data_IF_460159754391
#
_entry.id   IF_460159754391
#
_cell.length_a   1.000
_cell.length_b   1.000
_cell.length_c   1.000
_cell.angle_alpha   90.00
_cell.angle_beta   90.00
_cell.angle_gamma   90.00
#
_symmetry.space_group_name_H-M   'P 1'
#
loop_
_entity.id
_entity.type
_entity.pdbx_description
1 polymer ?
#
# COMPACT_ATOMS: atom_id res chain seq x y z
N UNK A 1 1.47 23.63 -10.89
CA UNK A 1 0.75 22.09 -10.67
C UNK A 1 0.31 21.95 -9.21
N UNK A 2 -1.47 21.93 -9.34
CA UNK A 2 -1.84 21.84 -8.38
C UNK A 2 -2.01 19.72 -7.79
N UNK A 3 -1.81 19.77 -6.57
CA UNK A 3 -1.90 18.44 -6.09
C UNK A 3 -0.59 17.86 -6.44
N UNK A 4 0.48 18.51 -6.44
CA UNK A 4 1.75 17.83 -7.22
C UNK A 4 2.50 16.45 -6.83
N UNK A 5 1.99 16.25 -5.16
CA UNK A 5 2.00 14.94 -4.30
C UNK A 5 1.73 13.51 -5.27
N UNK A 6 0.56 13.90 -6.33
CA UNK A 6 0.14 12.84 -6.69
C UNK A 6 0.84 12.29 -8.34
N UNK A 7 1.89 13.70 -8.71
CA UNK A 7 2.69 13.58 -10.09
C UNK A 7 4.10 13.14 -9.89
N UNK A 8 4.65 12.34 -10.40
CA UNK A 8 5.89 11.66 -10.42
C UNK A 8 7.06 12.78 -10.74
N UNK A 9 8.06 12.62 -10.02
CA UNK A 9 9.02 13.83 -10.38
C UNK A 9 9.27 13.61 -11.48
N UNK A 10 9.39 12.39 -12.38
CA UNK A 10 9.72 12.72 -13.62
C UNK A 10 8.37 13.93 -14.83
N UNK A 11 7.48 13.67 -14.10
CA UNK A 11 6.02 14.81 -14.91
C UNK A 11 6.77 16.06 -14.86
N UNK A 12 7.49 16.61 -13.20
CA UNK A 12 7.61 17.35 -12.67
C UNK A 12 9.19 18.11 -13.58
N UNK A 13 10.11 17.15 -13.72
CA UNK A 13 11.08 16.88 -14.38
C UNK A 13 11.11 17.56 -16.02
N UNK A 14 10.42 17.25 -16.06
CA UNK A 14 9.68 17.38 -17.59
C UNK A 14 8.91 18.72 -18.11
N UNK A 15 8.45 19.06 -17.17
CA UNK A 15 7.72 20.61 -17.32
C UNK A 15 8.70 21.47 -17.28
N UNK A 16 9.58 21.12 -15.96
CA UNK A 16 10.80 22.20 -15.83
C UNK A 16 11.39 22.04 -17.37
N UNK A 17 11.71 21.18 -18.01
CA UNK A 17 12.29 21.17 -19.26
C UNK A 17 11.92 21.75 -20.35
N UNK A 18 10.08 22.46 -19.82
CA UNK A 18 9.53 22.75 -21.45
C UNK A 18 9.25 24.42 -21.00
N UNK A 19 9.39 24.70 -19.80
CA UNK A 19 9.26 26.19 -19.34
C UNK A 19 10.76 26.71 -19.85
N UNK A 20 10.71 27.00 -21.26
CA UNK A 20 12.22 27.74 -21.90
C UNK A 20 11.29 28.68 -22.43
N UNK A 21 10.93 29.89 -22.25
CA UNK A 21 10.49 31.04 -22.98
C UNK A 21 11.46 32.38 -23.06
N UNK A 22 12.36 32.13 -24.50
CA UNK A 22 13.34 33.31 -24.40
C UNK A 22 12.91 35.06 -24.63
N UNK A 23 12.00 34.76 -24.50
CA UNK A 23 11.82 36.50 -24.44
C UNK A 23 10.89 36.58 -22.98
N UNK A 24 10.72 35.37 -21.83
CA UNK A 24 10.22 35.95 -20.67
C UNK A 24 10.86 36.28 -19.99
N UNK A 25 10.80 37.44 -18.84
CA UNK A 25 11.65 37.68 -17.89
C UNK A 25 11.28 37.44 -16.67
N UNK A 26 10.46 36.05 -16.04
CA UNK A 26 10.69 35.41 -15.20
C UNK A 26 9.97 34.05 -15.82
N UNK A 27 10.26 33.44 -15.17
CA UNK A 27 9.91 31.65 -15.26
C UNK A 27 9.73 31.09 -14.53
N UNK A 28 8.48 30.77 -13.85
CA UNK A 28 8.18 29.80 -12.60
C UNK A 28 7.34 29.09 -12.31
N UNK A 29 7.54 27.79 -12.16
CA UNK A 29 6.72 26.66 -12.03
C UNK A 29 6.27 26.81 -10.41
N UNK A 30 4.51 26.93 -10.60
CA UNK A 30 4.16 26.90 -8.72
C UNK A 30 3.49 25.49 -8.55
N UNK A 31 3.82 25.22 -7.52
CA UNK A 31 3.52 23.75 -7.12
C UNK A 31 2.92 24.05 -6.03
N UNK A 32 1.40 23.09 -5.94
CA UNK A 32 0.09 23.02 -4.21
C UNK A 32 0.29 21.64 -3.93
N UNK A 33 0.01 21.44 -2.76
CA UNK A 33 0.25 20.04 -2.81
C UNK A 33 -0.05 19.72 -0.90
N UNK A 34 -1.21 18.68 -0.51
CA UNK A 34 -0.87 18.40 0.95
C UNK A 34 0.68 17.69 1.41
N UNK A 35 0.66 17.71 2.43
CA UNK A 35 2.15 16.79 2.79
C UNK A 35 1.98 15.64 3.06
N UNK A 36 1.57 14.63 2.05
CA UNK A 36 0.92 13.36 2.73
C UNK A 36 2.17 12.44 3.01
N UNK A 37 3.36 12.67 2.42
CA UNK A 37 4.05 11.54 2.97
C UNK A 37 5.93 12.03 3.07
N UNK A 38 6.50 12.03 3.80
CA UNK A 38 8.14 12.14 3.66
C UNK A 38 8.73 11.09 2.66
N UNK A 39 7.91 10.20 2.07
CA UNK A 39 8.43 9.26 1.24
C UNK A 39 8.26 10.04 -0.31
N UNK A 40 7.39 10.59 -0.56
CA UNK A 40 7.20 11.46 -1.31
C UNK A 40 8.16 12.32 -1.83
N UNK A 41 8.28 12.83 -3.47
CA UNK A 41 9.14 13.56 -4.42
C UNK A 41 9.63 14.99 -3.67
N UNK A 42 8.19 15.20 -3.09
CA UNK A 42 7.72 16.49 -2.75
C UNK A 42 8.67 16.94 -1.65
N UNK A 43 8.62 16.13 -0.55
CA UNK A 43 9.69 16.37 0.69
C UNK A 43 11.06 15.84 0.27
N UNK A 44 11.41 15.08 -0.70
CA UNK A 44 12.57 14.36 -1.17
C UNK A 44 13.19 15.50 -2.00
N UNK A 45 12.82 16.01 -2.66
CA UNK A 45 13.38 17.59 -3.68
C UNK A 45 13.43 18.64 -2.35
N UNK A 46 12.36 18.97 -2.03
CA UNK A 46 12.34 20.20 -1.40
C UNK A 46 11.97 20.89 0.68
N UNK A 47 12.41 19.56 1.55
CA UNK A 47 12.38 19.61 2.48
C UNK A 47 13.38 18.40 2.93
N UNK A 48 13.77 17.34 2.16
CA UNK A 48 14.74 16.45 2.64
C UNK A 48 16.17 17.21 3.65
N UNK A 49 16.91 16.83 4.65
CA UNK A 49 18.14 17.06 4.94
C UNK A 49 19.36 17.08 3.66
N UNK A 50 18.86 15.85 2.70
CA UNK A 50 19.69 15.61 2.02
C UNK A 50 19.09 16.29 0.24
N UNK A 51 18.53 17.05 0.58
CA UNK A 51 18.11 18.09 -0.73
C UNK A 51 19.14 18.87 -1.57
N UNK A 52 19.38 19.22 -2.35
CA UNK A 52 19.78 19.72 -3.61
C UNK A 52 19.91 21.76 -3.41
N UNK A 53 21.02 21.91 -2.29
CA UNK A 53 20.74 22.90 -1.42
C UNK A 53 21.17 24.48 -2.86
N UNK A 54 21.70 24.25 -3.31
CA UNK A 54 21.92 25.19 -4.94
C UNK A 54 20.95 24.94 -5.64
N UNK A 55 19.65 24.15 -5.85
CA UNK A 55 18.40 24.05 -6.23
C UNK A 55 17.67 25.01 -5.42
N UNK A 56 17.89 24.64 -4.04
CA UNK A 56 16.53 25.45 -3.17
C UNK A 56 16.97 26.87 -3.20
N UNK A 57 18.04 27.08 -3.39
CA UNK A 57 18.26 28.76 -3.60
C UNK A 57 17.39 29.05 -4.70
N UNK A 58 17.29 28.60 -5.52
CA UNK A 58 16.04 29.01 -6.48
C UNK A 58 14.56 28.77 -5.91
N UNK A 59 14.17 28.34 -4.86
CA UNK A 59 13.02 27.83 -4.24
C UNK A 59 12.23 28.31 -3.45
N UNK A 60 11.19 28.82 -3.44
CA UNK A 60 10.34 30.05 -2.24
C UNK A 60 9.30 28.94 -1.70
N UNK A 61 9.35 28.27 -0.78
CA UNK A 61 8.32 27.42 0.14
C UNK A 61 7.90 28.66 0.84
N UNK A 62 6.36 28.39 0.50
CA UNK A 62 4.97 29.04 0.94
C UNK A 62 4.07 27.75 2.35
N UNK A 63 4.34 27.93 3.48
CA UNK A 63 3.39 26.97 4.19
C UNK A 63 2.34 27.92 4.67
N UNK A 64 1.16 27.44 4.25
CA UNK A 64 0.05 27.79 4.82
C UNK A 64 -1.25 26.91 5.76
N UNK A 65 -2.11 26.83 6.40
CA UNK A 65 -2.81 26.46 6.60
C UNK A 65 -4.41 26.96 7.08
N UNK A 66 -5.01 25.97 7.36
CA UNK A 66 -6.90 26.70 7.85
C UNK A 66 -6.67 27.90 8.48
N UNK A 67 -5.93 28.37 9.39
CA UNK A 67 -5.90 29.10 9.94
C UNK A 67 -5.50 30.70 9.81
N UNK A 68 -5.19 30.35 8.14
CA UNK A 68 -4.52 31.64 7.78
C UNK A 68 -5.75 31.99 6.58
N UNK A 69 -6.14 31.34 6.32
CA UNK A 69 -7.85 31.26 5.49
C UNK A 69 -8.88 32.24 6.16
N UNK A 70 -9.09 33.27 6.70
CA UNK A 70 -10.46 33.63 7.42
C UNK A 70 -11.60 33.79 6.93
N UNK A 71 -11.26 33.49 5.67
CA UNK A 71 -13.03 33.24 4.23
C UNK A 71 -13.73 31.57 4.89
N UNK A 72 -12.70 30.64 5.13
CA UNK A 72 -13.43 29.58 5.44
C UNK A 72 -14.94 29.81 6.37
N UNK A 73 -16.00 28.84 5.66
CA UNK A 73 -17.25 28.19 6.25
C UNK A 73 -17.05 27.72 7.66
N UNK A 74 -17.49 27.71 8.32
CA UNK A 74 -17.58 27.49 9.97
C UNK A 74 -17.84 26.00 10.05
N UNK A 75 -18.54 25.16 9.51
CA UNK A 75 -18.91 24.24 8.86
C UNK A 75 -17.76 23.46 8.15
N UNK A 76 -17.12 24.33 7.48
CA UNK A 76 -15.69 23.67 7.59
C UNK A 76 -14.81 23.63 8.30
N UNK A 77 -14.83 24.45 8.77
CA UNK A 77 -13.49 24.45 10.19
C UNK A 77 -14.12 23.70 11.27
N UNK A 78 -15.35 23.13 11.62
CA UNK A 78 -15.79 22.49 12.29
C UNK A 78 -15.38 21.06 12.11
N UNK A 79 -15.49 20.49 10.92
CA UNK A 79 -15.08 19.28 10.06
C UNK A 79 -13.82 18.82 10.58
N UNK A 80 -12.75 20.33 10.08
CA UNK A 80 -11.16 19.98 10.79
C UNK A 80 -10.99 19.72 12.05
N UNK A 81 -11.65 20.19 13.18
CA UNK A 81 -11.47 20.61 14.26
C UNK A 81 -12.22 18.82 14.92
N UNK A 82 -12.84 18.00 13.79
CA UNK A 82 -13.51 16.68 14.19
C UNK A 82 -12.28 15.94 13.81
N UNK A 83 -11.71 16.16 12.61
CA UNK A 83 -10.75 14.84 12.26
C UNK A 83 -9.80 14.97 13.16
N UNK A 84 -9.27 16.34 13.94
CA UNK A 84 -8.27 16.33 15.39
C UNK A 84 -8.18 15.07 16.11
N UNK A 85 -9.87 15.00 16.47
CA UNK A 85 -10.50 14.09 17.15
C UNK A 85 -10.51 12.45 17.10
N UNK A 86 -10.62 12.65 15.87
CA UNK A 86 -11.17 10.96 15.07
C UNK A 86 -9.63 10.56 14.06
N UNK A 87 -8.98 12.18 13.64
CA UNK A 87 -7.89 11.19 12.96
C UNK A 87 -6.53 12.16 13.07
N UNK A 88 -5.98 12.12 14.33
CA UNK A 88 -4.84 13.38 14.25
C UNK A 88 -4.00 13.35 13.36
N UNK A 89 -3.36 12.24 12.40
CA UNK A 89 -2.75 12.06 11.30
C UNK A 89 -2.79 12.93 10.17
N UNK A 90 -4.45 12.68 9.97
CA UNK A 90 -4.99 13.74 8.90
C UNK A 90 -5.37 15.16 9.45
N UNK A 91 -5.31 15.12 10.13
CA UNK A 91 -5.82 17.06 10.75
C UNK A 91 -4.07 17.21 10.95
N UNK A 92 -3.12 17.28 10.90
CA UNK A 92 -1.45 17.40 10.59
C UNK A 92 -1.63 17.81 9.13
N UNK A 93 -1.73 16.83 8.60
CA UNK A 93 -1.53 16.96 7.03
C UNK A 93 -2.50 17.59 6.61
N UNK A 94 -3.82 17.57 6.64
CA UNK A 94 -5.17 18.55 5.78
C UNK A 94 -5.50 20.19 6.43
N UNK A 95 -5.11 19.91 7.80
CA UNK A 95 -5.41 20.94 8.74
C UNK A 95 -4.20 21.83 8.82
N UNK A 96 -3.19 21.37 9.22
CA UNK A 96 -1.92 22.13 10.21
C UNK A 96 -1.16 22.30 8.87
N UNK A 97 -0.76 21.17 7.37
CA UNK A 97 0.15 21.19 6.55
C UNK A 97 1.31 20.68 7.23
N UNK A 98 1.54 19.96 8.03
CA UNK A 98 2.58 19.37 8.18
C UNK A 98 2.83 18.04 7.84
N UNK A 99 4.01 17.61 7.42
CA UNK A 99 4.26 16.15 6.12
C UNK A 99 3.87 15.29 8.07
N UNK A 100 2.81 14.79 7.48
CA UNK A 100 2.60 13.51 8.02
C UNK A 100 3.79 12.12 7.78
N UNK A 101 3.90 11.79 8.88
CA UNK A 101 4.22 10.38 9.04
C UNK A 101 3.14 9.33 8.33
N UNK A 102 2.78 9.65 7.22
CA UNK A 102 1.74 8.80 6.91
C UNK A 102 2.90 7.89 6.30
N UNK A 103 3.41 7.11 7.18
CA UNK A 103 3.30 5.65 6.80
C UNK A 103 2.06 5.54 7.34
N UNK A 104 1.00 5.45 5.94
CA UNK A 104 -0.04 4.76 6.11
C UNK A 104 -0.06 3.46 5.98
N UNK A 105 0.91 2.79 6.18
CA UNK A 105 1.00 1.54 6.06
C UNK A 105 -0.36 1.10 5.98
N UNK A 106 -1.02 0.62 5.22
CA UNK A 106 -2.64 -0.13 5.47
C UNK A 106 -2.66 -0.31 6.79
N UNK A 107 -1.44 -1.76 6.69
CA UNK A 107 -1.45 -2.06 8.09
C UNK A 107 -0.70 -1.88 9.28
N UNK A 108 -0.52 -1.20 10.00
CA UNK A 108 -0.31 -0.12 10.99
C UNK A 108 0.23 -0.82 12.40
N UNK A 109 -0.14 -2.33 12.65
CA UNK A 109 -0.52 -3.11 14.10
C UNK A 109 -0.32 -4.62 13.21
N UNK A 110 1.41 -4.87 12.92
CA UNK A 110 1.55 -5.93 12.76
C UNK A 110 3.39 -6.31 13.34
N UNK A 111 3.59 -7.39 13.28
CA UNK A 111 5.09 -7.82 14.05
C UNK A 111 5.37 -9.04 12.88
N UNK A 112 6.77 -9.11 12.74
CA UNK A 112 7.68 -10.12 12.65
C UNK A 112 8.11 -11.16 13.94
N UNK A 113 7.86 -12.26 13.81
CA UNK A 113 8.13 -13.17 15.08
C UNK A 113 7.92 -14.64 14.16
N UNK A 114 8.79 -15.41 14.96
CA UNK A 114 8.70 -16.71 14.76
C UNK A 114 7.42 -17.74 14.55
N UNK A 115 7.16 -18.12 13.58
CA UNK A 115 5.47 -18.91 14.13
C UNK A 115 5.53 -20.21 14.36
N UNK A 116 5.13 -21.00 15.00
CA UNK A 116 4.85 -22.53 15.26
C UNK A 116 3.48 -22.55 15.02
N UNK A 117 3.36 -23.25 14.07
CA UNK A 117 1.91 -23.50 13.67
C UNK A 117 1.67 -24.89 14.73
N UNK A 118 2.13 -25.42 15.16
CA UNK A 118 1.42 -26.71 15.73
C UNK A 118 1.04 -26.24 17.28
N UNK A 119 1.23 -24.84 17.35
CA UNK A 119 0.51 -24.51 19.07
C UNK A 119 -0.33 -23.45 18.54
N UNK A 120 -0.96 -23.45 17.22
CA UNK A 120 -2.09 -22.42 17.40
C UNK A 120 -3.12 -23.13 16.52
N UNK A 121 -4.24 -23.34 17.02
CA UNK A 121 -5.30 -23.70 16.96
C UNK A 121 -6.16 -22.21 15.81
N UNK A 122 -6.39 -22.85 14.78
CA UNK A 122 -6.38 -21.54 13.92
C UNK A 122 -7.04 -22.35 12.67
N UNK A 123 -7.94 -21.42 11.92
CA UNK A 123 -8.61 -21.81 10.55
C UNK A 123 -7.41 -21.62 9.19
N UNK A 124 -7.11 -22.95 8.49
CA UNK A 124 -6.15 -22.42 6.95
C UNK A 124 -6.98 -21.17 6.19
N UNK A 125 -5.74 -20.87 6.23
CA UNK A 125 -6.11 -19.46 4.56
C UNK A 125 -5.13 -19.50 3.98
N UNK A 126 -5.39 -20.07 2.47
CA UNK A 126 -4.66 -20.25 1.56
C UNK A 126 -5.15 -18.77 0.18
N UNK A 127 -4.27 -18.26 0.17
CA UNK A 127 -4.31 -16.85 -0.77
C UNK A 127 -3.29 -17.41 -2.06
N UNK A 128 -3.58 -16.88 -3.34
CA UNK A 128 -3.23 -16.96 -4.61
C UNK A 128 -3.62 -15.77 -5.17
N UNK A 129 -2.30 -15.09 -6.14
CA UNK A 129 -2.24 -14.05 -6.92
C UNK A 129 -1.74 -14.19 -7.66
N UNK A 130 -2.05 -14.33 -9.00
CA UNK A 130 -1.53 -14.67 -9.92
C UNK A 130 -0.61 -13.41 -10.81
N UNK A 131 0.50 -13.77 -11.19
CA UNK A 131 0.99 -12.80 -11.80
C UNK A 131 2.21 -13.55 -13.03
N UNK A 132 2.87 -12.87 -13.78
CA UNK A 132 3.71 -13.42 -15.06
C UNK A 132 4.71 -13.02 -15.49
N UNK A 133 4.43 -11.97 -16.11
CA UNK A 133 5.87 -11.25 -16.52
C UNK A 133 6.07 -9.96 -15.72
N UNK A 134 5.84 -9.24 -15.17
CA UNK A 134 5.82 -7.92 -14.54
C UNK A 134 5.84 -8.27 -13.30
N UNK A 135 4.38 -9.33 -12.78
CA UNK A 135 4.03 -9.31 -11.42
C UNK A 135 4.20 -10.37 -10.92
N UNK A 136 5.22 -11.09 -10.15
CA UNK A 136 4.98 -12.20 -9.79
C UNK A 136 3.64 -13.09 -9.42
N UNK A 137 3.91 -14.25 -9.50
CA UNK A 137 3.12 -14.83 -8.75
C UNK A 137 3.13 -15.10 -7.40
N UNK A 138 2.18 -14.48 -6.62
CA UNK A 138 2.27 -14.97 -4.75
C UNK A 138 1.11 -16.01 -4.46
N UNK A 139 1.75 -16.70 -3.49
CA UNK A 139 0.77 -17.50 -2.64
C UNK A 139 1.28 -17.67 -1.18
N UNK A 140 -0.05 -17.17 -0.59
CA UNK A 140 0.06 -17.34 0.74
C UNK A 140 -0.52 -18.25 1.66
N UNK A 141 0.21 -18.75 3.18
CA UNK A 141 -0.39 -19.36 4.15
C UNK A 141 -0.57 -19.16 5.09
N UNK A 142 -1.89 -19.12 5.81
CA UNK A 142 -1.64 -18.15 7.24
C UNK A 142 -2.85 -19.21 7.68
N UNK A 143 -2.63 -19.05 9.20
CA UNK A 143 -3.49 -19.47 10.57
C UNK A 143 -4.27 -18.19 11.64
N UNK A 144 -5.33 -17.99 10.86
CA UNK A 144 -6.41 -17.65 11.52
C UNK A 144 -7.26 -17.85 12.72
N UNK A 145 -6.55 -17.49 13.98
CA UNK A 145 -7.12 -17.66 15.08
C UNK A 145 -8.49 -16.53 15.71
N UNK A 146 -9.61 -16.69 15.45
CA UNK A 146 -10.91 -15.80 15.62
C UNK A 146 -10.88 -15.06 17.15
N UNK A 147 -10.74 -16.64 18.21
CA UNK A 147 -10.55 -16.32 19.06
C UNK A 147 -9.95 -15.01 19.83
N UNK A 148 -8.40 -15.38 19.65
CA UNK A 148 -7.48 -14.40 20.00
C UNK A 148 -7.26 -13.28 19.13
N UNK A 149 -7.98 -13.12 17.91
CA UNK A 149 -7.76 -11.89 17.50
C UNK A 149 -6.69 -11.68 16.34
N UNK A 150 -5.93 -12.80 15.87
CA UNK A 150 -3.99 -12.89 15.40
C UNK A 150 -5.01 -13.60 14.05
N UNK A 151 -3.98 -13.25 13.38
CA UNK A 151 -3.40 -13.61 11.59
C UNK A 151 -1.93 -13.90 12.15
N UNK A 152 -1.67 -15.57 11.91
CA UNK A 152 -0.27 -15.78 11.61
C UNK A 152 -0.33 -16.48 10.25
N UNK A 153 0.81 -15.60 9.66
CA UNK A 153 1.38 -16.32 8.34
C UNK A 153 2.16 -16.26 8.67
N UNK A 154 2.57 -17.31 8.05
CA UNK A 154 3.71 -18.56 8.45
C UNK A 154 4.54 -19.29 7.00
N UNK A 155 3.80 -19.17 5.57
CA UNK A 155 4.53 -19.18 4.79
C UNK A 155 4.33 -18.75 3.06
N UNK A 156 5.24 -18.05 2.50
CA UNK A 156 4.64 -17.82 1.41
C UNK A 156 5.61 -18.51 -0.09
N UNK A 157 5.22 -18.26 -0.97
CA UNK A 157 6.01 -18.48 -2.16
C UNK A 157 5.63 -17.17 -2.71
N UNK A 158 6.55 -16.83 -3.68
CA UNK A 158 7.00 -15.52 -4.67
C UNK A 158 7.32 -15.94 -5.93
N UNK A 159 6.84 -16.06 -7.13
CA UNK A 159 7.87 -16.12 -8.41
C UNK A 159 7.38 -15.77 -9.58
N UNK A 160 8.37 -15.13 -10.57
CA UNK A 160 7.90 -14.36 -11.69
C UNK A 160 7.75 -15.52 -12.72
N UNK A 161 6.85 -15.80 -13.55
CA UNK A 161 7.15 -16.27 -14.97
C UNK A 161 6.55 -17.56 -14.68
N UNK A 162 5.84 -17.99 -14.08
CA UNK A 162 5.14 -19.49 -13.93
C UNK A 162 4.23 -19.69 -14.87
N UNK A 163 3.96 -20.84 -15.28
CA UNK A 163 2.77 -21.02 -15.67
C UNK A 163 1.94 -22.05 -14.80
N UNK A 164 0.12 -21.83 -15.14
CA UNK A 164 -0.60 -22.55 -14.62
C UNK A 164 -0.02 -24.10 -14.01
N UNK A 165 0.77 -25.06 -14.62
CA UNK A 165 1.10 -26.02 -14.42
C UNK A 165 2.07 -25.81 -12.99
N UNK A 166 3.38 -25.23 -13.59
CA UNK A 166 4.51 -24.83 -12.29
C UNK A 166 3.59 -24.94 -11.02
N UNK A 167 3.21 -23.49 -11.15
CA UNK A 167 1.51 -23.07 -9.72
C UNK A 167 1.68 -24.22 -9.05
N UNK A 168 0.70 -25.45 -9.81
CA UNK A 168 0.03 -26.55 -9.33
C UNK A 168 1.16 -27.14 -9.20
N UNK A 169 2.36 -27.45 -9.31
CA UNK A 169 3.43 -28.24 -8.81
C UNK A 169 3.62 -27.74 -7.62
N UNK A 170 4.19 -26.28 -7.57
CA UNK A 170 4.15 -25.78 -6.31
C UNK A 170 3.15 -25.74 -5.14
N UNK A 171 2.19 -25.48 -5.32
CA UNK A 171 1.11 -25.79 -4.14
C UNK A 171 0.95 -27.43 -3.61
N UNK A 172 1.53 -28.24 -4.74
CA UNK A 172 1.56 -29.45 -4.06
C UNK A 172 2.73 -29.79 -3.55
N UNK A 173 4.24 -29.21 -3.85
CA UNK A 173 5.42 -29.20 -3.48
C UNK A 173 5.33 -28.91 -1.58
N UNK A 174 4.20 -27.89 -1.76
CA UNK A 174 4.38 -27.32 -0.27
C UNK A 174 3.01 -27.70 0.37
N UNK A 175 2.56 -29.19 -0.04
CA UNK A 175 1.52 -30.07 0.79
C UNK A 175 0.13 -29.64 0.50
N UNK A 176 -0.16 -28.28 0.09
CA UNK A 176 -1.95 -27.72 -0.27
C UNK A 176 -2.40 -27.95 -1.24
N UNK A 177 -2.03 -29.02 -1.60
CA UNK A 177 -3.09 -29.84 -2.79
C UNK A 177 -4.55 -29.99 -2.28
N UNK A 178 -4.64 -30.57 -1.24
CA UNK A 178 -5.87 -30.77 -0.74
C UNK A 178 -6.46 -29.49 0.12
N UNK A 179 -6.03 -28.31 -0.20
CA UNK A 179 -6.33 -27.06 0.87
C UNK A 179 -7.46 -26.31 0.17
N UNK A 180 -8.43 -25.56 0.78
CA UNK A 180 -9.24 -24.71 0.05
C UNK A 180 -8.47 -23.27 -0.46
N UNK A 181 -8.28 -23.16 -1.63
CA UNK A 181 -7.27 -22.06 -1.96
C UNK A 181 -8.39 -20.70 -2.79
N UNK A 182 -8.29 -19.74 -2.31
CA UNK A 182 -8.76 -18.56 -3.12
C UNK A 182 -7.78 -17.99 -3.64
N UNK A 183 -8.39 -17.85 -5.33
CA UNK A 183 -7.79 -16.83 -6.16
C UNK A 183 -7.92 -15.48 -6.35
N UNK A 184 -7.23 -15.16 -7.07
CA UNK A 184 -7.76 -13.80 -8.39
C UNK A 184 -9.19 -13.99 -8.83
N UNK A 185 -10.11 -13.62 -8.89
CA UNK A 185 -11.40 -13.71 -9.52
C UNK A 185 -11.41 -13.00 -10.77
N UNK A 186 -10.24 -12.29 -11.23
CA UNK A 186 -9.91 -11.88 -12.59
C UNK A 186 -9.44 -13.13 -13.83
N UNK A 187 -9.13 -14.71 -13.04
CA UNK A 187 -7.99 -15.27 -14.00
C UNK A 187 -8.89 -16.48 -14.05
N UNK A 188 -9.90 -16.25 -14.04
CA UNK A 188 -11.13 -17.42 -14.26
C UNK A 188 -10.24 -18.61 -15.10
N UNK A 189 -9.59 -18.31 -16.33
CA UNK A 189 -9.36 -19.52 -16.65
C UNK A 189 -8.05 -19.93 -16.30
N UNK A 190 -7.05 -19.46 -15.73
CA UNK A 190 -5.86 -20.17 -14.58
C UNK A 190 -6.38 -20.86 -13.89
N UNK A 191 -7.23 -20.30 -12.79
CA UNK A 191 -8.37 -21.33 -11.75
C UNK A 191 -8.83 -22.40 -12.32
N UNK A 192 -9.45 -22.77 -13.60
CA UNK A 192 -9.89 -23.98 -13.99
C UNK A 192 -8.83 -24.75 -14.76
N UNK A 193 -7.92 -23.81 -15.37
CA UNK A 193 -6.62 -25.14 -15.30
C UNK A 193 -5.70 -26.16 -14.40
N UNK A 194 -5.89 -24.74 -13.15
CA UNK A 194 -5.15 -25.19 -11.99
C UNK A 194 -5.79 -26.53 -11.39
N UNK A 195 -6.92 -26.26 -11.25
CA UNK A 195 -7.82 -27.49 -11.10
C UNK A 195 -7.66 -28.81 -12.07
N UNK A 196 -7.25 -28.75 -13.10
CA UNK A 196 -6.97 -30.17 -13.91
C UNK A 196 -5.90 -30.47 -13.74
N UNK A 197 -5.20 -29.74 -12.76
CA UNK A 197 -3.10 -30.14 -12.09
C UNK A 197 -3.64 -30.88 -10.88
N UNK A 198 -4.83 -30.79 -10.51
CA UNK A 198 -4.88 -31.90 -9.23
C UNK A 198 -5.61 -30.84 -8.19
N UNK A 199 -5.51 -29.62 -8.31
CA UNK A 199 -5.69 -28.46 -7.09
C UNK A 199 -7.37 -28.27 -7.27
N UNK A 200 -8.00 -28.99 -6.86
CA UNK A 200 -9.49 -29.19 -7.17
C UNK A 200 -10.46 -28.16 -5.99
N UNK A 201 -9.89 -27.78 -5.17
CA UNK A 201 -10.38 -26.80 -4.01
C UNK A 201 -9.97 -25.34 -4.05
N UNK A 202 -9.62 -24.84 -5.31
CA UNK A 202 -8.93 -23.46 -5.56
C UNK A 202 -10.36 -23.09 -6.17
N UNK A 203 -10.47 -21.86 -5.97
CA UNK A 203 -12.34 -20.76 -6.12
C UNK A 203 -11.63 -19.43 -6.02
N UNK A 204 -12.21 -18.75 -7.41
CA UNK A 204 -12.23 -17.35 -7.04
C UNK A 204 -12.36 -16.61 -5.76
N UNK A 205 -11.89 -15.64 -5.72
CA UNK A 205 -12.73 -14.54 -4.71
C UNK A 205 -13.79 -13.89 -4.88
N UNK A 206 -14.53 -13.64 -3.92
CA UNK A 206 -16.09 -13.08 -4.10
C UNK A 206 -15.04 -11.62 -4.42
N UNK A 207 -15.24 -10.86 -5.19
CA UNK A 207 -15.54 -9.45 -5.42
C UNK A 207 -16.41 -8.47 -5.66
N UNK A 208 -16.78 -7.66 -4.96
CA UNK A 208 -18.17 -6.62 -4.83
C UNK A 208 -17.64 -5.42 -4.78
N UNK A 209 -18.14 -3.78 -4.78
CA UNK A 209 -18.28 -3.12 -5.16
C UNK A 209 -17.62 -2.90 -3.33
N UNK A 210 -15.90 -2.06 -3.22
CA UNK A 210 -16.12 -2.02 -2.25
C UNK A 210 -14.99 -3.41 -1.20
N UNK A 211 -15.20 -4.39 -2.19
CA UNK A 211 -14.43 -5.29 -0.82
C UNK A 211 -13.01 -5.39 -0.87
N UNK A 212 -12.52 -4.61 -1.39
CA UNK A 212 -10.83 -4.57 -1.07
C UNK A 212 -10.91 -3.77 0.18
N UNK A 213 -11.55 -2.43 0.46
CA UNK A 213 -11.69 -1.46 1.38
C UNK A 213 -12.42 -2.67 2.83
N UNK A 214 -13.34 -3.32 2.75
CA UNK A 214 -13.76 -3.89 3.48
C UNK A 214 -12.67 -5.52 3.93
N UNK A 215 -12.23 -5.59 3.05
CA UNK A 215 -11.31 -6.68 3.19
C UNK A 215 -9.76 -6.27 3.88
N UNK A 216 -9.79 -5.09 3.85
CA UNK A 216 -8.38 -3.51 4.70
C UNK A 216 -9.42 -3.87 6.24
N UNK A 217 -10.36 -3.39 6.51
CA UNK A 217 -10.85 -3.25 7.25
C UNK A 217 -11.12 -4.18 7.99
N UNK A 218 -11.60 -5.70 7.67
CA UNK A 218 -11.69 -6.82 8.61
C UNK A 218 -9.96 -7.12 8.77
N UNK A 219 -8.90 -7.17 8.49
CA UNK A 219 -7.65 -7.38 8.59
C UNK A 219 -7.10 -6.61 9.70
N UNK A 220 -7.65 -5.89 9.88
CA UNK A 220 -6.90 -4.49 10.85
C UNK A 220 -7.69 -5.00 12.33
N UNK A 221 -8.88 -5.60 12.07
CA UNK A 221 -9.41 -5.98 13.60
C UNK A 221 -8.64 -7.20 14.25
N UNK A 222 -7.51 -7.98 13.55
CA UNK A 222 -6.56 -9.01 13.74
C UNK A 222 -4.84 -8.27 13.90
N UNK A 223 -4.72 -8.64 15.16
CA UNK A 223 -2.64 -8.53 15.13
C UNK A 223 -2.50 -9.60 14.36
N UNK A 224 -1.43 -8.96 13.30
CA UNK A 224 -0.80 -9.78 12.16
C UNK A 224 0.54 -10.18 12.65
N UNK A 225 1.00 -11.45 12.80
CA UNK A 225 2.15 -11.43 12.72
C UNK A 225 2.95 -12.80 11.84
N UNK A 226 3.89 -12.64 11.06
CA UNK A 226 4.49 -12.68 9.94
C UNK A 226 5.50 -13.43 10.63
N UNK A 227 5.98 -14.51 10.14
CA UNK A 227 6.80 -15.29 10.06
C UNK A 227 8.21 -14.86 9.56
N UNK A 228 9.45 -14.31 9.65
CA UNK A 228 10.67 -14.15 9.40
C UNK A 228 10.81 -14.78 8.02
N UNK A 229 10.57 -15.76 7.73
CA UNK A 229 10.68 -16.61 6.29
C UNK A 229 10.04 -15.79 5.36
N UNK A 230 8.67 -15.00 5.58
CA UNK A 230 8.04 -14.24 4.74
C UNK A 230 8.49 -12.52 4.20
N UNK A 231 9.67 -13.51 3.66
CA UNK A 231 10.67 -12.23 3.51
C UNK A 231 9.49 -10.59 2.76
N UNK A 232 9.18 -11.72 1.29
CA UNK A 232 8.51 -10.27 0.44
C UNK A 232 7.25 -9.80 0.82
N UNK A 233 6.16 -10.78 1.68
CA UNK A 233 5.32 -10.02 2.56
C UNK A 233 5.65 -9.48 3.46
N UNK A 234 7.04 -9.39 4.29
CA UNK A 234 7.20 -8.72 5.18
C UNK A 234 7.38 -7.22 4.67
N UNK A 235 8.69 -7.26 2.78
CA UNK A 235 8.62 -5.89 2.07
C UNK A 235 6.96 -5.15 1.72
N UNK A 236 6.44 -6.03 1.42
CA UNK A 236 4.89 -5.56 1.03
C UNK A 236 4.44 -4.85 2.24
N UNK A 237 4.39 -5.33 3.46
CA UNK A 237 3.37 -4.71 4.76
C UNK A 237 4.46 -3.83 4.78
N UNK A 238 5.80 -3.33 4.68
CA UNK A 238 6.22 -2.25 5.16
C UNK A 238 6.19 -0.98 4.01
N UNK A 239 5.65 -1.48 2.79
CA UNK A 239 5.42 -0.47 1.80
C UNK A 239 3.77 -0.27 1.01
N UNK A 240 3.28 -1.09 1.65
CA UNK A 240 1.45 -1.23 1.32
C UNK A 240 0.71 0.04 1.89
N UNK A 241 0.61 1.63 0.66
CA UNK A 241 0.04 2.80 1.56
C UNK A 241 -1.30 3.40 0.91
#
# INVERSE_FOLDING_TARGET
>A
MEEASEFTFDDFSQIGLRVRDPFAANQQIYLSFNPVSKANWTYLQFFSPDADKEFLDSVKIIKTNYLDNRFLPKEYVDSLLMLKKTNPAYYGIYALGEFGSLNKLVFDYWKVEPVDITQIDGTLLCGLDFGFVNDPTAFICSLLDEKNKKLYVYQEFFQKGLLNNQIAKVIKEMGYAKSAIVADSAEQKSIEEIKKYGIYRIKPAVKGQGSILQGIQKLKQFEIIIDPSCVNLIEEFRNYS
#
